data_IF_704969175067
#
_entry.id   IF_704969175067
#
_cell.length_a   1.000
_cell.length_b   1.000
_cell.length_c   1.000
_cell.angle_alpha   90.00
_cell.angle_beta   90.00
_cell.angle_gamma   90.00
#
_symmetry.space_group_name_H-M   'P 1'
#
loop_
_entity.id
_entity.type
_entity.pdbx_description
1 polymer ?
#
# COMPACT_ATOMS: atom_id res chain seq x y z
N UNK A 1 -15.38 5.47 11.73
CA UNK A 1 -17.08 5.91 11.81
C UNK A 1 -17.32 5.84 13.66
N UNK A 2 -18.43 6.65 13.47
CA UNK A 2 -18.73 6.93 15.13
C UNK A 2 -20.27 5.99 15.36
N UNK A 3 -20.04 4.44 15.37
CA UNK A 3 -21.13 4.02 15.80
C UNK A 3 -20.87 3.45 17.15
N UNK A 4 -21.29 4.39 18.07
CA UNK A 4 -21.21 3.99 19.55
C UNK A 4 -22.30 3.71 20.07
N UNK A 5 -22.91 2.67 20.60
CA UNK A 5 -24.09 2.05 21.51
C UNK A 5 -24.26 2.79 22.88
N UNK A 6 -22.88 3.34 23.63
CA UNK A 6 -23.39 3.42 24.82
C UNK A 6 -21.78 4.45 25.35
N UNK A 7 -22.03 5.67 24.26
CA UNK A 7 -20.81 6.60 24.55
C UNK A 7 -19.17 6.36 24.49
N UNK A 8 -18.55 6.70 23.93
CA UNK A 8 -16.85 6.46 24.03
C UNK A 8 -15.81 7.81 24.03
N UNK A 9 -14.35 7.09 24.12
CA UNK A 9 -13.81 8.09 24.74
C UNK A 9 -13.42 9.09 23.94
N UNK A 10 -12.99 10.47 24.57
CA UNK A 10 -13.05 11.52 23.46
C UNK A 10 -11.66 11.35 22.43
N UNK A 11 -11.74 10.45 21.78
CA UNK A 11 -10.11 10.22 20.81
C UNK A 11 -9.88 10.62 19.80
N UNK A 12 -10.97 12.14 19.60
CA UNK A 12 -10.85 13.04 18.67
C UNK A 12 -10.07 14.15 19.51
N UNK A 13 -9.99 14.20 20.17
CA UNK A 13 -9.24 15.39 21.01
C UNK A 13 -7.91 15.17 20.85
N UNK A 14 -7.07 13.69 20.74
CA UNK A 14 -6.02 13.04 21.07
C UNK A 14 -5.90 12.86 19.07
N UNK A 15 -6.21 12.56 17.99
CA UNK A 15 -6.00 12.43 16.79
C UNK A 15 -6.68 11.61 16.30
N UNK A 16 -7.63 10.96 17.02
CA UNK A 16 -8.54 10.18 15.98
C UNK A 16 -9.60 10.95 15.13
N UNK A 17 -9.68 10.50 14.01
CA UNK A 17 -10.28 11.29 13.12
C UNK A 17 -11.94 10.33 12.70
N UNK A 18 -13.09 11.14 13.11
CA UNK A 18 -14.09 10.31 12.65
C UNK A 18 -14.59 10.58 12.23
N UNK A 19 -14.88 10.22 10.69
CA UNK A 19 -15.72 9.92 9.00
C UNK A 19 -16.90 9.17 9.22
N UNK A 20 -17.91 9.79 8.50
CA UNK A 20 -19.08 9.40 8.36
C UNK A 20 -19.29 7.94 7.62
N UNK A 21 -18.17 7.48 6.56
CA UNK A 21 -18.02 6.90 5.54
C UNK A 21 -16.20 6.27 5.56
N UNK A 22 -16.16 4.93 6.28
CA UNK A 22 -14.31 4.43 6.69
C UNK A 22 -13.79 3.99 5.40
N UNK A 23 -14.85 3.32 4.43
CA UNK A 23 -14.43 2.66 3.37
C UNK A 23 -13.09 3.10 2.06
N UNK A 24 -13.39 4.50 1.88
CA UNK A 24 -12.57 5.25 0.89
C UNK A 24 -11.24 5.27 1.64
N UNK A 25 -11.05 5.74 3.10
CA UNK A 25 -9.83 5.31 3.55
C UNK A 25 -9.10 4.04 3.81
N UNK A 26 -9.86 3.17 3.82
CA UNK A 26 -9.10 1.42 4.15
C UNK A 26 -8.66 1.16 3.29
N UNK A 27 -9.75 1.47 1.86
CA UNK A 27 -9.50 0.91 0.62
C UNK A 27 -7.96 1.88 0.25
N UNK A 28 -7.83 2.96 0.23
CA UNK A 28 -6.82 3.75 -0.12
C UNK A 28 -5.63 3.25 1.13
N UNK A 29 -5.79 2.77 2.33
CA UNK A 29 -4.60 2.25 3.22
C UNK A 29 -4.25 0.69 2.74
N UNK A 30 -5.01 -0.21 2.11
CA UNK A 30 -4.88 -1.45 1.74
C UNK A 30 -4.28 -1.62 0.65
N UNK A 31 -4.71 -0.28 -0.74
CA UNK A 31 -4.33 -0.59 -2.05
C UNK A 31 -2.46 0.02 -1.91
N UNK A 32 -2.93 1.51 -1.28
CA UNK A 32 -1.20 2.48 -1.51
C UNK A 32 -0.41 1.90 -0.15
N UNK A 33 -0.50 1.59 0.83
CA UNK A 33 0.36 0.94 1.81
C UNK A 33 0.21 -0.16 2.01
N UNK A 34 -0.58 -0.90 2.00
CA UNK A 34 -0.14 -2.59 2.10
C UNK A 34 0.40 -3.43 0.96
N UNK A 35 -0.56 -2.63 -0.55
CA UNK A 35 0.21 -3.06 -1.72
C UNK A 35 1.34 -2.90 -1.96
N UNK A 36 2.10 -1.36 -1.63
CA UNK A 36 3.32 -1.66 -2.10
C UNK A 36 4.18 -2.09 -0.89
N UNK A 37 3.63 -2.15 0.59
CA UNK A 37 4.76 -3.01 0.79
C UNK A 37 4.70 -4.36 0.38
N UNK A 38 3.50 -5.27 0.32
CA UNK A 38 3.70 -6.40 -0.36
C UNK A 38 4.60 -6.66 -1.55
N UNK A 39 4.46 -5.57 -2.53
CA UNK A 39 5.05 -5.66 -3.76
C UNK A 39 6.92 -5.57 -3.59
N UNK A 40 6.65 -4.76 -2.23
CA UNK A 40 8.66 -4.03 -2.08
C UNK A 40 9.17 -5.19 -1.40
N UNK A 41 8.16 -5.97 -0.34
CA UNK A 41 8.40 -7.24 0.31
C UNK A 41 9.17 -8.54 -0.87
N UNK A 42 7.96 -8.60 -1.67
CA UNK A 42 8.46 -10.04 -2.50
C UNK A 42 9.30 -9.65 -3.63
N UNK A 43 9.91 -8.48 -3.87
CA UNK A 43 10.98 -7.86 -4.91
C UNK A 43 11.98 -8.04 -4.18
N UNK A 44 11.64 -7.80 -3.13
CA UNK A 44 13.09 -7.43 -2.19
C UNK A 44 13.70 -8.67 -1.84
N UNK A 45 12.83 -9.64 -1.37
CA UNK A 45 12.88 -10.68 -0.74
C UNK A 45 13.81 -11.40 -1.52
N UNK A 46 13.13 -11.54 -2.98
CA UNK A 46 14.36 -12.11 -3.81
C UNK A 46 15.97 -11.23 -4.96
N UNK A 47 15.54 -10.51 -3.74
CA UNK A 47 16.69 -9.35 -4.55
C UNK A 47 17.31 -9.04 -3.74
N UNK A 48 17.30 -10.15 -2.55
CA UNK A 48 18.44 -10.35 -1.49
C UNK A 48 18.61 -9.15 0.10
N UNK A 49 17.34 -8.18 -0.29
CA UNK A 49 17.31 -7.27 0.75
C UNK A 49 16.93 -7.75 2.10
N UNK A 50 17.67 -7.98 3.12
CA UNK A 50 16.89 -7.96 4.45
C UNK A 50 15.53 -7.28 4.84
N UNK A 51 15.34 -5.96 4.91
CA UNK A 51 14.33 -5.40 5.22
C UNK A 51 13.93 -4.45 4.33
N UNK A 52 12.67 -3.83 4.36
CA UNK A 52 12.10 -2.75 3.74
C UNK A 52 12.96 -1.17 3.52
N UNK A 53 13.62 -0.98 4.08
CA UNK A 53 14.54 -0.10 4.39
C UNK A 53 15.65 0.21 3.76
N UNK A 54 15.83 -0.88 3.39
CA UNK A 54 17.26 -1.82 2.54
C UNK A 54 16.70 -1.31 1.08
N UNK A 55 15.51 -1.97 0.77
CA UNK A 55 15.28 -1.46 -0.65
C UNK A 55 14.98 -0.14 -0.75
N UNK A 56 14.40 0.30 0.21
CA UNK A 56 14.69 1.86 -0.29
C UNK A 56 15.89 2.70 -0.55
N UNK A 57 17.02 1.94 -0.46
CA UNK A 57 18.55 2.68 -0.72
C UNK A 57 18.13 2.23 -1.97
N UNK A 58 17.91 1.50 -2.74
CA UNK A 58 17.67 1.37 -4.33
C UNK A 58 17.06 2.37 -5.01
N UNK A 59 17.09 3.45 -6.15
CA UNK A 59 16.50 4.17 -6.56
C UNK A 59 15.45 3.71 -7.31
N UNK A 60 15.42 2.60 -7.99
CA UNK A 60 14.62 1.59 -9.20
C UNK A 60 13.24 1.21 -7.99
N UNK A 61 14.15 0.70 -6.64
CA UNK A 61 12.70 0.34 -6.37
C UNK A 61 11.62 1.39 -5.44
N UNK A 62 12.37 2.61 -5.21
CA UNK A 62 11.61 3.61 -4.79
C UNK A 62 10.55 4.47 -5.91
N UNK A 63 11.22 4.38 -7.23
CA UNK A 63 10.61 4.70 -8.14
C UNK A 63 9.42 3.54 -8.73
N UNK A 64 9.49 2.07 -8.75
CA UNK A 64 8.33 1.63 -8.91
C UNK A 64 7.54 1.30 -7.90
N UNK A 65 7.94 1.15 -6.41
CA UNK A 65 6.88 1.76 -5.80
C UNK A 65 5.86 3.19 -6.10
N UNK A 66 6.72 3.76 -6.11
CA UNK A 66 5.56 5.28 -6.34
C UNK A 66 5.03 5.20 -7.51
N UNK A 67 5.24 4.72 -8.79
CA UNK A 67 4.78 4.32 -9.89
C UNK A 67 3.55 3.33 -9.74
N UNK A 68 3.80 2.34 -8.80
CA UNK A 68 2.65 1.12 -8.46
C UNK A 68 1.50 2.02 -7.69
N UNK A 69 1.96 3.03 -6.45
CA UNK A 69 1.02 3.51 -5.86
C UNK A 69 0.26 4.88 -6.66
N UNK A 70 1.23 5.58 -7.50
CA UNK A 70 0.39 6.48 -8.27
C UNK A 70 -0.25 6.30 -9.73
N UNK A 71 0.27 5.44 -10.59
CA UNK A 71 -0.20 5.30 -11.72
C UNK A 71 -0.90 3.69 -11.82
N UNK A 72 -1.08 3.21 -10.90
CA UNK A 72 -1.91 1.88 -11.19
C UNK A 72 -2.81 2.09 -9.77
N UNK A 73 -2.08 1.94 -8.58
CA UNK A 73 -3.44 1.83 -7.53
C UNK A 73 -4.33 2.96 -7.16
N UNK A 74 -3.82 4.00 -6.99
CA UNK A 74 -3.97 5.61 -7.14
C UNK A 74 -5.51 5.86 -7.75
N UNK A 75 -5.86 5.52 -8.95
CA UNK A 75 -6.94 5.07 -10.24
C UNK A 75 -7.91 4.73 -10.07
N UNK A 76 -7.79 3.80 -9.03
CA UNK A 76 -8.82 2.45 -8.71
C UNK A 76 -9.40 3.28 -7.63
N UNK A 77 -8.93 4.00 -6.70
CA UNK A 77 -9.82 4.71 -5.37
C UNK A 77 -10.85 5.55 -5.73
N UNK A 78 -12.34 5.58 -5.25
CA UNK A 78 -12.77 6.49 -4.82
C UNK A 78 -12.93 7.45 -3.72
N UNK A 79 -11.62 8.74 -3.36
CA UNK A 79 -11.40 9.46 -2.91
C UNK A 79 -12.42 10.65 -2.25
N UNK A 80 -12.63 10.63 -1.08
CA UNK A 80 -12.87 12.35 -0.82
C UNK A 80 -12.48 13.67 -1.73
N UNK A 81 -13.52 14.63 -2.19
CA UNK A 81 -12.80 15.49 -2.86
C UNK A 81 -11.64 16.21 -1.99
N UNK A 82 -10.26 16.55 -2.32
CA UNK A 82 -9.67 17.25 -1.69
C UNK A 82 -8.43 16.35 -1.17
N UNK A 83 -8.44 15.23 -1.66
CA UNK A 83 -7.48 14.03 -1.06
C UNK A 83 -6.03 13.77 -1.66
N UNK A 84 -5.35 14.15 -0.64
CA UNK A 84 -3.88 14.03 -1.46
C UNK A 84 -3.22 13.23 -1.54
N UNK A 85 -3.95 12.26 -2.36
CA UNK A 85 -2.77 10.94 -3.03
C UNK A 85 -1.31 10.81 -2.79
N UNK A 86 -1.03 12.47 -3.71
CA UNK A 86 0.33 12.47 -4.27
C UNK A 86 1.14 12.64 -2.90
N UNK A 87 1.06 13.22 -1.94
CA UNK A 87 1.36 13.77 -0.62
C UNK A 87 1.23 12.37 0.14
N UNK A 88 0.51 11.53 0.41
CA UNK A 88 0.48 10.49 1.09
C UNK A 88 1.29 9.56 0.29
N UNK A 89 1.62 8.83 -1.09
CA UNK A 89 2.57 8.43 -1.52
C UNK A 89 3.67 8.72 -0.91
N UNK A 90 4.27 9.96 -0.68
CA UNK A 90 5.23 10.71 -0.69
C UNK A 90 5.60 10.50 0.91
N UNK A 91 4.50 10.43 1.39
CA UNK A 91 4.47 10.30 2.88
C UNK A 91 5.32 8.31 3.00
N UNK A 92 4.46 7.85 2.24
CA UNK A 92 4.58 6.19 2.37
C UNK A 92 6.17 5.95 2.23
N UNK A 93 7.11 6.45 1.01
CA UNK A 93 7.49 6.35 0.38
C UNK A 93 9.02 6.57 1.81
N UNK A 94 8.80 7.96 2.36
CA UNK A 94 9.51 8.65 3.96
C UNK A 94 9.21 7.84 4.69
N UNK A 95 8.01 6.88 4.91
CA UNK A 95 7.69 5.59 5.94
C UNK A 95 8.77 4.66 5.90
N UNK A 96 8.74 3.70 4.35
CA UNK A 96 9.64 3.14 4.09
C UNK A 96 10.83 2.91 3.93
N UNK A 97 11.39 3.91 4.21
CA UNK A 97 12.81 4.39 4.10
C UNK A 97 13.41 4.54 5.94
N UNK A 98 12.68 4.62 6.11
CA UNK A 98 13.23 4.55 7.84
C UNK A 98 13.95 3.12 8.57
N UNK A 99 15.63 3.02 8.71
CA UNK A 99 15.91 1.95 9.21
C UNK A 99 15.71 1.56 10.34
N UNK A 100 14.80 2.41 11.37
CA UNK A 100 14.75 2.17 12.61
C UNK A 100 14.20 1.05 12.66
N UNK A 101 13.06 0.66 11.96
CA UNK A 101 12.24 -0.17 11.55
C UNK A 101 12.48 -1.25 10.64
N UNK A 102 12.92 -2.38 11.33
CA UNK A 102 13.40 -3.85 10.96
C UNK A 102 12.70 -4.33 10.09
N UNK A 103 11.68 -4.18 9.30
CA UNK A 103 10.86 -4.58 8.93
C UNK A 103 11.15 -5.18 7.54
N UNK A 104 11.48 -6.43 7.77
CA UNK A 104 12.03 -7.81 7.27
C UNK A 104 11.26 -8.21 5.98
N UNK A 105 11.61 -8.21 4.78
CA UNK A 105 11.27 -8.43 3.51
C UNK A 105 10.23 -9.70 3.78
N UNK A 106 11.11 -11.13 4.57
CA UNK A 106 10.75 -11.60 4.40
C UNK A 106 9.43 -12.23 5.68
N UNK A 107 9.49 -11.17 6.38
CA UNK A 107 8.68 -11.92 7.21
C UNK A 107 7.39 -11.24 6.74
N UNK A 108 7.30 -9.79 5.68
CA UNK A 108 6.01 -9.11 5.35
C UNK A 108 5.65 -10.08 4.13
N UNK A 109 6.51 -10.53 3.59
CA UNK A 109 5.63 -11.78 2.17
C UNK A 109 5.23 -12.63 2.84
N UNK A 110 5.37 -13.30 3.85
CA UNK A 110 4.36 -14.05 4.82
C UNK A 110 3.37 -14.25 4.44
N UNK A 111 1.85 -15.02 4.52
CA UNK A 111 0.31 -15.14 4.49
C UNK A 111 0.49 -14.64 2.77
N UNK A 112 1.23 -14.70 1.72
CA UNK A 112 0.91 -13.69 0.42
C UNK A 112 -0.52 -14.57 0.02
N UNK A 113 -0.53 -15.35 0.35
CA UNK A 113 -2.52 -15.86 -0.12
C UNK A 113 -3.32 -15.19 0.58
N UNK A 114 -3.60 -14.99 1.45
CA UNK A 114 -4.08 -13.94 2.12
C UNK A 114 -4.03 -12.69 1.60
N UNK A 115 -3.27 -11.98 1.83
CA UNK A 115 -2.70 -11.04 1.37
C UNK A 115 -3.23 -10.21 0.26
N UNK A 116 -2.58 -10.91 -0.99
CA UNK A 116 -2.39 -10.33 -2.28
C UNK A 116 -4.24 -10.34 -2.88
N UNK A 117 -5.08 -10.78 -2.76
CA UNK A 117 -6.50 -10.51 -3.13
C UNK A 117 -6.74 -8.90 -2.55
N UNK A 118 -6.74 -8.72 -1.81
CA UNK A 118 -7.51 -7.16 -1.45
C UNK A 118 -6.49 -6.54 -1.74
N UNK A 119 -4.89 -6.78 -1.53
CA UNK A 119 -4.07 -5.73 -2.13
C UNK A 119 -3.32 -5.51 -3.44
N UNK A 120 -3.48 -6.51 -4.35
CA UNK A 120 -3.27 -6.49 -5.42
C UNK A 120 -3.84 -7.31 -6.16
N UNK A 121 -4.56 -8.03 -6.11
CA UNK A 121 -5.03 -8.58 -7.19
C UNK A 121 -6.65 -7.83 -7.50
N UNK A 122 -7.68 -7.29 -6.64
CA UNK A 122 -8.64 -6.40 -6.90
C UNK A 122 -8.25 -5.62 -7.93
N UNK A 123 -6.90 -4.56 -7.41
CA UNK A 123 -6.66 -3.81 -8.04
C UNK A 123 -6.58 -4.30 -9.87
N UNK A 124 -5.69 -5.24 -10.08
CA UNK A 124 -5.57 -5.24 -11.27
C UNK A 124 -6.88 -6.06 -12.04
N UNK A 125 -8.08 -6.52 -11.65
CA UNK A 125 -9.30 -6.75 -11.95
C UNK A 125 -9.74 -5.83 -12.29
N UNK A 126 -9.58 -4.53 -11.91
CA UNK A 126 -10.24 -3.38 -12.05
C UNK A 126 -9.54 -2.41 -13.41
N UNK A 127 -8.08 -3.21 -14.14
CA UNK A 127 -7.14 -2.68 -14.87
C UNK A 127 -7.29 -3.65 -15.83
N UNK A 128 -8.22 -4.60 -15.59
CA UNK A 128 -8.38 -5.18 -17.15
C UNK A 128 -9.51 -5.01 -18.57
N UNK A 129 -9.30 -3.16 -18.54
CA UNK A 129 -9.94 -2.35 -19.18
C UNK A 129 -8.79 -2.14 -20.94
N UNK A 130 -9.48 -2.57 -21.98
CA UNK A 130 -8.33 -2.18 -23.03
C UNK A 130 -7.72 -0.57 -22.90
N UNK A 131 -6.44 -0.77 -22.67
CA UNK A 131 -5.36 0.41 -22.67
C UNK A 131 -4.91 0.67 -21.44
N UNK A 132 -5.23 0.19 -20.27
CA UNK A 132 -4.86 0.12 -18.92
C UNK A 132 -3.36 -0.60 -18.62
N UNK A 133 -2.73 0.04 -17.79
CA UNK A 133 -1.36 -0.26 -18.08
C UNK A 133 -1.59 -0.46 -16.29
N UNK A 134 -1.00 -1.69 -16.15
CA UNK A 134 -0.89 -2.36 -14.58
C UNK A 134 0.13 -3.25 -14.61
N UNK A 135 1.74 -2.83 -14.78
CA UNK A 135 2.48 -3.45 -14.77
C UNK A 135 3.29 -3.96 -13.77
N UNK A 136 3.14 -2.96 -12.75
CA UNK A 136 3.94 -3.01 -11.52
C UNK A 136 3.23 -3.93 -10.37
N UNK A 137 1.80 -4.12 -10.59
CA UNK A 137 0.58 -4.83 -10.23
C UNK A 137 1.55 -6.55 -10.52
N UNK A 138 1.11 -6.62 -11.75
CA UNK A 138 2.06 -7.82 -12.51
C UNK A 138 3.22 -8.32 -11.87
N UNK A 139 3.62 -7.49 -11.99
CA UNK A 139 5.20 -7.83 -11.58
C UNK A 139 5.31 -8.33 -9.63
N UNK A 140 4.55 -7.70 -8.77
CA UNK A 140 4.49 -8.10 -7.66
C UNK A 140 3.77 -9.72 -7.52
N UNK A 141 2.75 -9.69 -8.70
CA UNK A 141 2.33 -11.04 -8.72
C UNK A 141 3.49 -12.25 -9.00
N UNK A 142 4.03 -11.79 -10.16
CA UNK A 142 5.19 -12.76 -10.55
C UNK A 142 6.32 -12.97 -9.13
N UNK A 143 6.25 -12.30 -8.75
CA UNK A 143 7.22 -12.38 -7.68
C UNK A 143 6.73 -12.72 -6.69
N UNK A 144 5.35 -12.57 -6.08
CA UNK A 144 4.77 -13.79 -4.89
C UNK A 144 5.36 -14.70 -5.17
N UNK A 145 5.41 -15.32 -6.71
CA UNK A 145 4.97 -16.67 -7.31
C UNK A 145 6.18 -17.48 -7.54
N UNK A 146 7.43 -16.78 -6.68
CA UNK A 146 8.99 -17.66 -7.29
C UNK A 146 9.46 -17.67 -5.81
#
# INVERSE_FOLDING_TARGET
EVNFVNGRPDWDTVGAQFVADVVPFEMMKLRMLNGSHSFLAYLGYLGGYDTIADTMTNPAYRRAALALMLDEQAPTLSMPEGTDLEGYANLLIARFTNPSLKHRTWQIAMDGSQKLPQRLLDTVRLHLQPGDQYRHQTLGVDRWLR
#
